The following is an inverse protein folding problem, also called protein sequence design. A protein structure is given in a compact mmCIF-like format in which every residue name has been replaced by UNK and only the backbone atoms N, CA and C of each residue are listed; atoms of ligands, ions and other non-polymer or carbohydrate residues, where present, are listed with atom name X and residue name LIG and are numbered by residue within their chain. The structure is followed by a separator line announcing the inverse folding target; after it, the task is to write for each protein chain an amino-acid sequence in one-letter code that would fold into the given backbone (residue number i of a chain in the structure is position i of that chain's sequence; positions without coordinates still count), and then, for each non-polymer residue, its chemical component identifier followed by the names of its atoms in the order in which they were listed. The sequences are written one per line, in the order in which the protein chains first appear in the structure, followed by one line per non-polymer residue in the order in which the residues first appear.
data_IF_214503173225
#
_entry.id   IF_214503173225
#
_cell.length_a   1.000
_cell.length_b   1.000
_cell.length_c   1.000
_cell.angle_alpha   90.00
_cell.angle_beta   90.00
_cell.angle_gamma   90.00
#
_symmetry.space_group_name_H-M   'P 1'
#
loop_
_entity.id
_entity.type
_entity.pdbx_description
1 polymer ?
#
# COMPACT_ATOMS: atom_id res chain seq x y z
N UNK A 1 38.06 4.68 -21.52
CA UNK A 1 38.22 4.46 -20.01
C UNK A 1 37.28 2.97 -19.11
N UNK A 2 37.65 1.72 -18.57
CA UNK A 2 36.33 0.60 -18.91
C UNK A 2 35.51 1.02 -17.52
N UNK A 3 34.37 1.10 -17.61
CA UNK A 3 33.27 1.01 -16.59
C UNK A 3 33.14 -0.19 -15.97
N UNK A 4 33.65 -0.03 -14.84
CA UNK A 4 33.32 -0.74 -13.21
C UNK A 4 31.89 -1.44 -13.66
N UNK A 5 32.49 -2.85 -14.02
CA UNK A 5 30.65 -3.77 -14.10
C UNK A 5 29.80 -3.50 -12.78
N UNK A 6 28.55 -3.37 -13.28
CA UNK A 6 28.33 -3.84 -11.89
C UNK A 6 27.64 -5.18 -10.96
N UNK A 7 27.65 -4.94 -9.69
CA UNK A 7 28.18 -6.27 -9.30
C UNK A 7 27.50 -6.29 -7.44
N UNK A 8 26.67 -7.13 -7.73
CA UNK A 8 25.49 -7.22 -6.04
C UNK A 8 25.79 -8.23 -5.50
N UNK A 9 26.56 -8.09 -4.26
CA UNK A 9 26.25 -9.19 -3.29
C UNK A 9 25.22 -9.65 -2.38
N UNK A 10 24.46 -10.41 -2.95
CA UNK A 10 22.91 -11.12 -2.05
C UNK A 10 23.26 -12.18 -0.68
N UNK A 11 22.87 -12.32 -0.24
CA UNK A 11 22.90 -13.22 0.86
C UNK A 11 21.18 -13.97 0.78
N UNK A 12 21.28 -15.05 0.60
CA UNK A 12 19.95 -15.88 0.45
C UNK A 12 19.68 -16.80 1.36
N UNK A 13 18.21 -16.77 2.68
CA UNK A 13 18.39 -18.19 3.33
C UNK A 13 17.50 -19.25 2.29
N UNK A 14 18.35 -20.10 2.30
CA UNK A 14 17.45 -21.58 1.83
C UNK A 14 18.08 -23.11 2.23
N UNK A 15 17.01 -23.65 2.15
CA UNK A 15 17.60 -25.07 2.69
C UNK A 15 18.55 -25.81 1.62
N UNK A 16 18.34 -25.69 0.78
CA UNK A 16 18.91 -26.75 -1.05
C UNK A 16 19.44 -26.05 -1.21
N UNK A 17 19.33 -24.54 -1.60
CA UNK A 17 19.86 -23.80 -2.26
C UNK A 17 19.71 -23.85 -4.22
N UNK A 18 17.81 -24.31 -4.17
CA UNK A 18 16.92 -24.58 -5.02
C UNK A 18 15.85 -22.95 -5.18
N UNK A 19 15.70 -22.93 -3.85
CA UNK A 19 14.40 -21.70 -3.33
C UNK A 19 14.65 -21.21 -2.81
N UNK A 20 14.25 -19.66 -2.35
CA UNK A 20 13.94 -18.86 -1.54
C UNK A 20 12.99 -19.71 -0.31
N UNK A 21 13.41 -20.18 0.68
CA UNK A 21 12.28 -20.82 1.36
C UNK A 21 12.63 -21.44 2.87
N UNK A 22 13.76 -20.41 3.68
CA UNK A 22 13.74 -20.28 4.83
C UNK A 22 13.17 -18.93 5.67
N UNK A 23 12.49 -19.11 6.64
CA UNK A 23 12.52 -18.06 7.68
C UNK A 23 13.47 -17.54 8.31
N UNK A 24 13.85 -16.02 8.33
CA UNK A 24 14.88 -15.45 8.85
C UNK A 24 14.95 -15.72 10.29
N UNK A 25 14.32 -15.99 11.35
CA UNK A 25 14.62 -16.49 12.58
C UNK A 25 14.32 -17.78 12.89
N UNK A 26 14.35 -19.02 11.52
CA UNK A 26 14.79 -19.97 11.56
C UNK A 26 15.76 -20.77 11.07
N UNK A 27 16.32 -20.03 9.57
CA UNK A 27 17.42 -19.31 8.95
C UNK A 27 18.77 -19.89 10.05
N UNK A 28 19.93 -20.78 9.61
CA UNK A 28 21.06 -21.01 10.28
C UNK A 28 21.96 -21.18 9.63
N UNK A 29 21.69 -20.93 7.96
CA UNK A 29 22.78 -20.97 6.59
C UNK A 29 22.01 -19.61 5.59
N UNK A 30 23.14 -19.19 5.00
CA UNK A 30 23.11 -18.09 4.08
C UNK A 30 23.62 -18.39 3.06
N UNK A 31 23.56 -18.48 1.64
CA UNK A 31 24.37 -18.67 0.52
C UNK A 31 24.41 -17.30 -0.39
N UNK A 32 26.19 -16.81 -0.17
CA UNK A 32 26.38 -15.77 -0.98
C UNK A 32 26.10 -15.43 -2.56
N UNK A 33 25.68 -14.95 -2.69
CA UNK A 33 26.11 -14.92 -4.49
C UNK A 33 26.75 -13.66 -5.09
N UNK A 34 27.52 -13.96 -5.92
CA UNK A 34 28.14 -12.34 -6.74
C UNK A 34 27.03 -12.25 -8.22
N UNK A 35 26.43 -11.67 -7.94
CA UNK A 35 25.32 -10.98 -9.47
C UNK A 35 25.87 -9.70 -10.32
N UNK A 36 26.19 -10.50 -11.21
CA UNK A 36 26.72 -9.85 -12.04
C UNK A 36 25.66 -9.72 -13.68
N UNK A 37 25.92 -8.89 -14.73
CA UNK A 37 25.44 -9.15 -15.58
C UNK A 37 25.37 -10.52 -16.19
N UNK A 38 26.30 -11.15 -16.41
CA UNK A 38 26.58 -12.64 -16.92
C UNK A 38 25.67 -13.67 -15.69
N UNK A 39 25.23 -13.55 -14.60
CA UNK A 39 24.70 -14.36 -14.19
C UNK A 39 24.95 -13.88 -12.68
N UNK A 40 24.74 -15.36 -11.61
CA UNK A 40 24.84 -15.39 -10.32
C UNK A 40 25.51 -16.71 -9.95
N UNK A 41 26.32 -15.96 -9.41
CA UNK A 41 28.18 -17.39 -8.92
C UNK A 41 27.27 -17.07 -7.10
N UNK A 42 27.61 -18.70 -6.91
CA UNK A 42 27.72 -19.13 -5.24
C UNK A 42 28.83 -18.42 -4.87
N UNK A 43 29.43 -17.55 -4.12
CA UNK A 43 30.79 -17.26 -3.82
C UNK A 43 30.89 -18.56 -2.50
N UNK A 44 30.55 -18.57 -1.29
CA UNK A 44 30.00 -19.45 0.01
C UNK A 44 28.70 -19.51 0.43
N UNK A 45 29.14 -20.13 1.42
CA UNK A 45 28.09 -20.36 2.33
C UNK A 45 28.42 -19.69 3.66
N UNK A 46 27.63 -19.22 4.50
CA UNK A 46 28.07 -18.75 5.80
C UNK A 46 26.70 -19.44 6.88
N UNK A 47 26.98 -19.78 7.93
CA UNK A 47 26.53 -20.72 9.01
C UNK A 47 26.60 -20.26 10.11
N UNK A 48 25.90 -19.87 10.85
CA UNK A 48 25.44 -19.14 12.38
C UNK A 48 26.64 -19.80 13.45
N UNK A 49 26.70 -21.41 13.18
CA UNK A 49 27.61 -21.76 14.17
C UNK A 49 28.99 -21.65 14.19
N UNK A 50 29.38 -21.00 12.48
CA UNK A 50 30.87 -20.97 12.37
C UNK A 50 31.39 -19.22 12.41
N UNK A 51 30.27 -18.48 12.78
CA UNK A 51 30.51 -17.25 12.60
C UNK A 51 29.52 -16.74 14.16
N UNK A 52 28.95 -17.39 15.06
CA UNK A 52 28.64 -17.22 16.12
C UNK A 52 29.85 -16.76 17.39
N UNK A 53 30.02 -15.91 18.35
CA UNK A 53 30.75 -15.28 19.26
C UNK A 53 29.91 -15.79 20.26
N UNK A 54 30.59 -16.11 21.32
CA UNK A 54 29.98 -16.90 22.81
C UNK A 54 28.99 -16.20 23.04
N UNK A 55 27.77 -16.73 23.56
CA UNK A 55 26.91 -15.83 24.48
C UNK A 55 25.99 -14.52 23.65
N UNK A 56 26.54 -14.30 22.08
CA UNK A 56 25.93 -13.98 21.06
C UNK A 56 24.69 -14.14 20.58
N UNK A 57 23.51 -12.98 20.66
CA UNK A 57 22.45 -13.73 20.22
C UNK A 57 22.59 -13.78 18.68
N UNK A 58 21.61 -14.79 18.36
CA UNK A 58 21.93 -15.08 17.00
C UNK A 58 21.79 -14.10 16.08
N UNK A 59 20.90 -13.31 15.99
CA UNK A 59 20.46 -11.87 15.27
C UNK A 59 21.40 -10.98 14.76
N UNK A 60 22.52 -10.80 16.20
CA UNK A 60 23.67 -10.01 16.25
C UNK A 60 24.57 -10.89 15.21
N UNK A 61 24.48 -11.95 15.28
CA UNK A 61 25.78 -13.02 14.52
C UNK A 61 25.08 -12.46 13.15
N UNK A 62 24.20 -12.70 12.61
CA UNK A 62 23.50 -12.48 11.34
C UNK A 62 23.87 -11.55 10.81
N UNK A 63 23.56 -10.19 11.17
CA UNK A 63 24.01 -8.64 11.34
C UNK A 63 24.98 -8.41 10.82
N UNK A 64 26.21 -9.15 11.84
CA UNK A 64 27.31 -9.13 11.29
C UNK A 64 27.81 -9.54 10.31
N UNK A 65 27.82 -10.93 10.16
CA UNK A 65 27.93 -12.12 9.54
C UNK A 65 27.29 -11.89 7.61
N UNK A 66 26.96 -10.53 7.80
CA UNK A 66 25.72 -10.01 5.99
C UNK A 66 26.25 -8.78 5.69
N UNK A 67 27.30 -8.48 7.17
CA UNK A 67 27.69 -6.85 6.90
C UNK A 67 27.95 -6.55 5.53
N UNK A 68 28.30 -7.28 4.49
CA UNK A 68 28.79 -6.90 2.99
C UNK A 68 28.02 -7.56 1.84
N UNK A 69 26.89 -7.77 2.57
CA UNK A 69 26.10 -8.05 1.84
C UNK A 69 24.78 -6.79 1.75
N UNK A 70 24.87 -6.48 0.95
CA UNK A 70 23.59 -4.94 0.68
C UNK A 70 22.30 -5.29 1.10
N UNK A 71 22.23 -7.07 0.77
CA UNK A 71 20.55 -7.64 0.73
C UNK A 71 20.89 -8.72 1.39
N UNK A 72 19.41 -9.02 1.45
CA UNK A 72 18.72 -10.48 2.14
C UNK A 72 17.94 -11.13 1.57
N UNK A 73 17.37 -12.13 0.93
CA UNK A 73 16.16 -12.98 0.72
C UNK A 73 15.69 -14.05 1.27
N UNK A 74 14.65 -13.68 1.96
CA UNK A 74 14.34 -15.08 2.98
C UNK A 74 12.46 -15.64 2.52
N UNK A 75 12.30 -16.40 3.12
CA UNK A 75 10.99 -17.04 2.94
C UNK A 75 9.32 -15.96 3.68
N UNK A 76 9.99 -15.59 4.62
CA UNK A 76 9.56 -14.78 5.59
C UNK A 76 10.31 -13.80 6.90
N UNK A 77 10.31 -12.40 7.10
CA UNK A 77 10.89 -11.71 8.17
C UNK A 77 9.91 -10.81 8.92
N UNK A 78 9.67 -10.89 9.89
CA UNK A 78 9.14 -9.74 10.77
C UNK A 78 9.52 -8.46 10.46
N UNK A 79 8.79 -7.09 11.07
CA UNK A 79 9.24 -6.10 11.05
C UNK A 79 10.34 -5.68 12.02
N UNK A 80 10.51 -6.08 12.89
CA UNK A 80 11.74 -5.97 14.10
C UNK A 80 13.37 -6.06 13.27
N UNK A 81 13.34 -7.83 13.19
CA UNK A 81 14.62 -7.95 12.33
C UNK A 81 14.77 -7.14 11.11
N UNK A 82 13.84 -6.52 10.10
CA UNK A 82 14.23 -5.96 8.71
C UNK A 82 14.79 -4.55 9.49
N UNK A 83 14.13 -3.89 9.99
CA UNK A 83 14.06 -2.58 10.73
C UNK A 83 16.10 -2.80 11.53
N UNK A 84 16.19 -3.95 12.33
CA UNK A 84 17.37 -4.01 12.61
C UNK A 84 18.95 -4.51 11.45
N UNK A 85 18.48 -4.95 10.40
CA UNK A 85 19.29 -4.64 9.54
C UNK A 85 19.44 -3.96 8.03
N UNK A 86 17.90 -3.09 8.26
CA UNK A 86 18.20 -1.59 7.23
C UNK A 86 18.98 -0.85 8.01
N UNK A 87 19.00 -1.29 9.37
CA UNK A 87 20.36 -0.04 10.55
C UNK A 87 21.66 -0.50 10.10
N UNK A 88 22.11 -1.58 9.97
CA UNK A 88 23.46 -2.24 9.17
C UNK A 88 23.43 -2.22 7.47
N UNK A 89 22.44 -1.35 6.69
CA UNK A 89 22.63 -1.47 5.40
C UNK A 89 22.07 -2.56 4.62
N UNK A 90 21.08 -3.50 5.18
CA UNK A 90 21.14 -4.85 4.52
C UNK A 90 19.90 -4.82 4.53
N UNK A 91 19.41 -4.42 3.38
CA UNK A 91 17.83 -4.57 2.85
C UNK A 91 17.83 -5.98 2.84
N UNK A 92 16.65 -6.54 3.98
CA UNK A 92 16.15 -7.42 4.06
C UNK A 92 14.68 -7.97 3.14
N UNK A 93 14.16 -8.98 2.13
CA UNK A 93 13.29 -8.58 1.93
C UNK A 93 12.10 -10.30 1.77
N UNK A 94 11.13 -10.42 1.46
CA UNK A 94 10.53 -11.64 1.60
C UNK A 94 9.55 -11.85 -0.01
N UNK A 95 10.10 -10.90 -1.05
CA UNK A 95 8.79 -10.63 -2.01
C UNK A 95 9.09 -11.62 -3.19
N UNK A 96 10.74 -12.36 -2.75
CA UNK A 96 11.08 -13.10 -3.40
C UNK A 96 10.84 -14.70 -2.89
N UNK A 97 9.68 -14.76 -2.09
CA UNK A 97 9.55 -16.19 -1.39
C UNK A 97 8.93 -17.16 -2.00
N UNK A 98 9.56 -18.42 -1.84
CA UNK A 98 9.23 -19.48 -2.41
C UNK A 98 9.73 -19.36 -3.96
N UNK A 99 10.38 -18.57 -4.77
CA UNK A 99 11.46 -18.25 -6.02
C UNK A 99 12.06 -18.96 -6.10
N UNK A 100 12.82 -19.42 -7.48
CA UNK A 100 13.94 -19.92 -7.62
C UNK A 100 15.04 -19.25 -7.49
N UNK A 101 15.94 -19.59 -6.88
CA UNK A 101 17.11 -17.85 -6.33
C UNK A 101 17.66 -17.56 -7.83
N UNK A 102 17.91 -17.99 -8.58
CA UNK A 102 18.68 -17.73 -9.96
C UNK A 102 18.02 -16.98 -10.80
N UNK A 103 16.37 -17.23 -10.70
CA UNK A 103 15.22 -16.71 -10.99
C UNK A 103 15.12 -14.79 -10.61
N UNK A 104 15.03 -15.01 -9.31
CA UNK A 104 14.75 -14.23 -8.46
C UNK A 104 16.37 -13.10 -8.40
N UNK A 105 17.33 -13.91 -8.37
CA UNK A 105 19.04 -12.64 -8.60
C UNK A 105 18.83 -11.92 -9.44
N UNK A 106 18.55 -12.93 -10.71
CA UNK A 106 18.42 -12.13 -11.99
C UNK A 106 17.42 -10.77 -12.29
N UNK A 107 15.98 -11.04 -11.51
CA UNK A 107 15.34 -9.91 -11.48
C UNK A 107 15.65 -8.98 -11.22
N UNK A 108 15.97 -8.93 -9.54
CA UNK A 108 16.71 -8.08 -8.48
C UNK A 108 17.80 -7.37 -9.16
N UNK A 109 18.62 -7.94 -9.74
CA UNK A 109 20.04 -7.53 -10.44
C UNK A 109 19.21 -6.28 -11.66
N UNK A 110 18.68 -6.99 -12.52
CA UNK A 110 17.82 -6.22 -13.37
C UNK A 110 17.32 -5.12 -13.36
N UNK A 111 16.58 -5.04 -11.80
CA UNK A 111 15.79 -3.85 -11.39
C UNK A 111 16.76 -3.31 -10.70
N UNK A 112 17.97 -3.39 -10.08
CA UNK A 112 18.60 -2.32 -9.23
C UNK A 112 19.44 -1.87 -10.27
N UNK A 113 19.98 -2.45 -11.10
CA UNK A 113 20.83 -1.99 -12.37
C UNK A 113 20.14 -1.52 -13.69
N UNK A 114 19.02 -1.46 -13.55
CA UNK A 114 18.49 -0.78 -14.55
C UNK A 114 18.99 1.15 -14.22
N UNK A 115 19.46 1.43 -15.60
CA UNK A 115 19.78 2.97 -16.05
C UNK A 115 18.81 3.67 -15.08
N UNK A 116 18.81 5.21 -14.94
CA UNK A 116 18.02 6.03 -14.96
C UNK A 116 17.27 6.32 -15.69
N UNK A 117 17.88 5.72 -17.13
CA UNK A 117 17.51 6.10 -18.21
C UNK A 117 16.62 4.43 -18.84
N UNK A 118 16.47 3.97 -17.99
CA UNK A 118 15.54 2.66 -18.54
C UNK A 118 14.22 3.39 -18.61
N UNK A 119 13.02 2.75 -19.78
CA UNK A 119 11.84 3.29 -20.05
C UNK A 119 11.49 3.52 -18.53
N UNK A 120 10.80 4.19 -18.22
CA UNK A 120 10.19 4.00 -16.99
C UNK A 120 9.09 3.02 -16.86
N UNK A 121 8.11 2.10 -16.00
CA UNK A 121 7.65 0.75 -16.01
C UNK A 121 6.12 1.44 -16.78
N UNK A 122 5.73 0.58 -17.43
CA UNK A 122 4.37 0.91 -18.51
C UNK A 122 3.61 1.34 -17.47
N UNK A 123 2.90 2.36 -17.56
CA UNK A 123 1.60 2.98 -16.62
C UNK A 123 0.51 2.80 -17.02
N UNK A 124 0.53 2.06 -18.08
CA UNK A 124 -1.21 2.17 -18.73
C UNK A 124 -2.35 1.14 -17.92
N UNK A 125 -1.75 0.88 -17.23
CA UNK A 125 -2.28 -0.07 -16.42
C UNK A 125 -2.43 0.26 -14.88
N UNK A 126 -2.03 1.55 -14.55
CA UNK A 126 -1.84 1.76 -13.09
C UNK A 126 -3.26 2.89 -13.16
N UNK A 127 -3.65 2.65 -11.74
CA UNK A 127 -5.05 2.90 -11.27
C UNK A 127 -5.11 3.04 -9.99
N UNK A 128 -5.83 4.02 -9.00
CA UNK A 128 -6.60 4.40 -8.08
C UNK A 128 -7.00 3.07 -7.37
N UNK A 129 -7.20 2.70 -6.69
CA UNK A 129 -7.72 1.67 -5.74
C UNK A 129 -8.83 2.69 -4.96
N UNK A 130 -8.89 3.01 -3.56
CA UNK A 130 -9.34 3.39 -2.82
C UNK A 130 -9.02 5.13 -2.64
N UNK A 131 -10.15 5.64 -1.77
CA UNK A 131 -9.59 6.66 -0.77
C UNK A 131 -9.98 6.41 0.54
N UNK A 132 -9.77 6.31 1.30
CA UNK A 132 -9.34 5.85 3.03
C UNK A 132 -9.81 7.22 3.91
N UNK A 133 -11.09 7.27 4.55
CA UNK A 133 -10.88 7.96 5.65
C UNK A 133 -11.51 7.45 6.69
N UNK A 134 -11.19 7.99 7.68
CA UNK A 134 -11.04 7.10 9.22
C UNK A 134 -12.50 8.04 9.89
N UNK A 135 -13.69 6.94 10.63
CA UNK A 135 -14.98 7.38 10.87
C UNK A 135 -14.92 7.32 12.45
N UNK A 136 -15.95 8.50 12.81
CA UNK A 136 -15.64 8.09 14.43
C UNK A 136 -16.77 7.27 15.00
N UNK A 137 -17.82 6.69 13.63
CA UNK A 137 -19.08 6.18 13.97
C UNK A 137 -19.27 5.28 12.24
N UNK A 138 -19.15 3.91 12.34
CA UNK A 138 -19.20 3.06 11.07
C UNK A 138 -20.94 3.27 10.78
N UNK A 139 -21.58 2.71 11.65
CA UNK A 139 -23.19 2.85 11.20
C UNK A 139 -23.49 4.12 10.90
N UNK A 140 -23.57 5.11 11.68
CA UNK A 140 -23.75 6.82 11.19
C UNK A 140 -23.20 7.05 9.57
N UNK A 141 -22.27 6.36 9.75
CA UNK A 141 -21.19 6.79 7.84
C UNK A 141 -21.67 5.92 6.88
N UNK A 142 -22.23 4.57 7.35
CA UNK A 142 -22.90 3.39 6.56
C UNK A 142 -24.22 4.20 6.31
N UNK A 143 -25.07 4.66 7.01
CA UNK A 143 -26.68 5.48 6.62
C UNK A 143 -26.02 6.86 5.68
N UNK A 144 -24.81 7.50 5.98
CA UNK A 144 -24.64 8.64 5.09
C UNK A 144 -24.30 8.13 3.62
N UNK A 145 -23.46 7.23 3.57
CA UNK A 145 -22.66 6.96 1.95
C UNK A 145 -23.88 5.94 1.49
N UNK A 146 -24.31 4.90 1.94
CA UNK A 146 -25.54 4.25 1.72
C UNK A 146 -26.84 4.36 1.67
N UNK A 147 -27.28 4.57 2.63
CA UNK A 147 -29.10 5.31 2.57
C UNK A 147 -29.39 6.37 2.10
N UNK A 148 -28.07 7.12 2.12
CA UNK A 148 -28.80 8.60 1.38
C UNK A 148 -27.62 8.60 -0.07
N UNK A 149 -26.67 8.31 -0.07
CA UNK A 149 -25.62 8.61 -1.28
C UNK A 149 -25.81 7.53 -2.41
N UNK A 150 -26.39 6.58 -1.85
CA UNK A 150 -26.87 5.08 -2.79
C UNK A 150 -25.54 4.23 -3.14
N UNK A 151 -24.59 4.01 -2.10
CA UNK A 151 -23.30 3.70 -2.40
C UNK A 151 -23.70 2.11 -1.76
N UNK A 152 -22.62 1.46 -2.84
CA UNK A 152 -23.28 -0.50 -2.44
C UNK A 152 -22.10 -0.41 -1.06
N UNK A 153 -22.54 -1.26 -0.24
CA UNK A 153 -21.32 -2.36 0.51
C UNK A 153 -20.89 -3.30 0.22
N UNK A 154 -19.82 -3.32 -0.60
CA UNK A 154 -18.28 -4.39 -1.39
C UNK A 154 -18.14 -5.27 -0.28
N UNK A 155 -17.68 -5.08 0.79
CA UNK A 155 -16.89 -5.59 1.93
C UNK A 155 -16.92 -5.45 3.28
N UNK A 156 -16.71 -6.27 4.09
CA UNK A 156 -16.66 -5.16 5.40
C UNK A 156 -15.71 -6.58 5.96
N UNK A 157 -14.96 -5.95 7.33
CA UNK A 157 -13.62 -6.61 7.38
C UNK A 157 -13.80 -6.24 9.03
N UNK A 158 -13.24 -7.34 10.13
CA UNK A 158 -12.99 -6.96 11.28
C UNK A 158 -11.90 -7.21 11.79
N UNK A 159 -10.82 -6.61 12.16
CA UNK A 159 -9.50 -6.64 12.39
C UNK A 159 -9.13 -6.98 13.95
N UNK A 160 -9.88 -7.69 14.90
CA UNK A 160 -10.16 -8.44 16.00
C UNK A 160 -8.55 -7.64 16.92
N UNK A 161 -7.54 -8.56 15.98
CA UNK A 161 -5.90 -8.25 16.99
C UNK A 161 -5.61 -6.37 17.07
N UNK A 162 -5.79 -5.81 16.07
CA UNK A 162 -5.91 -4.47 15.64
C UNK A 162 -7.04 -3.38 15.85
N UNK A 163 -7.91 -4.42 16.57
CA UNK A 163 -9.21 -3.20 17.15
C UNK A 163 -9.56 -2.19 15.91
N UNK A 164 -9.67 -2.47 14.88
CA UNK A 164 -10.51 -1.60 14.06
C UNK A 164 -11.40 -2.54 12.84
N UNK A 165 -12.48 -1.87 12.47
CA UNK A 165 -13.24 -2.17 11.36
C UNK A 165 -13.05 -1.44 10.11
N UNK A 166 -12.96 -2.12 9.20
CA UNK A 166 -12.39 -1.73 7.51
C UNK A 166 -14.06 -1.77 7.08
N UNK A 167 -14.24 -0.82 5.72
CA UNK A 167 -15.46 -1.42 5.03
C UNK A 167 -15.20 -0.43 3.72
N UNK A 168 -15.55 -0.97 2.74
CA UNK A 168 -15.55 -0.60 1.11
C UNK A 168 -16.70 -0.16 0.39
N UNK A 169 -16.90 0.92 -0.42
CA UNK A 169 -18.01 1.37 -0.46
C UNK A 169 -18.00 1.71 -2.12
N UNK A 170 -18.94 1.57 -2.61
CA UNK A 170 -18.82 2.04 -4.38
C UNK A 170 -19.94 2.18 -5.22
N UNK A 171 -19.84 2.41 -5.88
CA UNK A 171 -20.97 2.41 -7.38
C UNK A 171 -20.84 1.33 -8.48
N UNK A 172 -21.76 0.50 -8.47
CA UNK A 172 -21.71 -0.12 -10.29
C UNK A 172 -20.06 -0.99 -10.54
N UNK A 173 -18.79 -0.82 -10.18
CA UNK A 173 -18.20 -1.52 -10.49
C UNK A 173 -16.97 -2.23 -9.56
N UNK A 174 -17.84 -2.48 -8.46
CA UNK A 174 -16.81 -3.12 -7.49
C UNK A 174 -15.58 -2.35 -6.92
N UNK A 175 -14.57 -3.68 -6.90
CA UNK A 175 -13.15 -3.15 -6.78
C UNK A 175 -12.35 -2.99 -8.21
N UNK A 176 -12.98 -3.02 -9.45
CA UNK A 176 -12.78 -2.32 -10.62
C UNK A 176 -12.57 -0.98 -10.93
N UNK A 177 -13.50 -0.20 -9.74
CA UNK A 177 -13.21 1.30 -9.61
C UNK A 177 -12.77 1.77 -8.74
N UNK A 178 -12.82 3.06 -8.53
CA UNK A 178 -12.18 3.70 -6.98
C UNK A 178 -13.28 3.68 -6.06
N UNK A 179 -13.04 2.93 -4.80
CA UNK A 179 -14.08 2.72 -3.79
C UNK A 179 -13.30 3.73 -3.04
N UNK A 180 -14.68 3.52 -2.00
CA UNK A 180 -14.21 4.80 -0.84
C UNK A 180 -13.50 3.98 0.51
N UNK A 181 -12.92 3.59 1.22
CA UNK A 181 -12.69 2.78 2.53
C UNK A 181 -13.06 3.55 3.70
N UNK A 182 -13.71 3.59 4.38
CA UNK A 182 -13.96 3.97 5.61
C UNK A 182 -13.25 3.01 6.88
N UNK A 183 -12.46 3.32 7.77
CA UNK A 183 -12.00 2.87 8.77
C UNK A 183 -12.49 3.20 10.06
N UNK A 184 -13.27 2.21 10.93
CA UNK A 184 -13.79 2.66 12.39
C UNK A 184 -12.31 2.16 13.52
N UNK A 185 -11.90 2.68 14.21
CA UNK A 185 -10.88 2.03 15.33
C UNK A 185 -11.85 2.16 16.70
N UNK A 186 -12.08 0.68 17.23
CA UNK A 186 -12.95 0.86 18.56
C UNK A 186 -12.85 1.36 19.33
N UNK A 187 -11.55 1.74 20.12
CA UNK A 187 -11.40 2.23 21.26
C UNK A 187 -10.66 3.40 21.39
N UNK A 188 -11.25 4.17 20.48
CA UNK A 188 -10.47 5.92 20.07
C UNK A 188 -11.59 7.10 20.61
N UNK A 189 -11.21 7.69 21.65
CA UNK A 189 -11.77 8.40 22.39
C UNK A 189 -11.39 9.55 22.39
N UNK A 190 -10.86 9.90 21.35
CA UNK A 190 -10.67 11.15 20.66
C UNK A 190 -10.97 11.59 19.23
N UNK A 191 -12.15 12.75 19.12
CA UNK A 191 -12.19 12.47 17.41
C UNK A 191 -10.98 13.33 16.55
N UNK A 192 -10.96 12.60 15.47
CA UNK A 192 -10.52 12.94 14.02
C UNK A 192 -10.53 14.26 13.92
N UNK A 193 -9.03 14.83 13.99
CA UNK A 193 -9.09 16.66 13.89
C UNK A 193 -9.21 16.42 12.08
N UNK A 194 -9.96 17.57 12.11
CA UNK A 194 -10.17 18.14 10.34
C UNK A 194 -8.82 18.67 10.18
N UNK A 195 -8.30 18.40 9.24
CA UNK A 195 -7.05 18.45 8.54
C UNK A 195 -6.90 19.93 7.79
N UNK A 196 -6.17 20.45 7.25
CA UNK A 196 -6.08 21.56 6.13
C UNK A 196 -5.87 21.02 4.84
N UNK A 197 -4.90 20.01 4.67
CA UNK A 197 -4.57 19.34 3.23
C UNK A 197 -6.00 18.44 2.70
N UNK A 198 -6.45 18.28 3.30
CA UNK A 198 -7.54 17.23 2.72
C UNK A 198 -8.66 18.13 2.02
N UNK A 199 -8.80 18.32 0.62
CA UNK A 199 -9.64 18.60 0.06
C UNK A 199 -11.59 18.61 -0.15
N UNK A 200 -11.70 17.32 -0.55
CA UNK A 200 -12.97 16.98 -0.51
C UNK A 200 -12.60 15.18 -1.80
N UNK A 201 -13.84 14.43 -1.64
CA UNK A 201 -14.18 13.59 -2.09
C UNK A 201 -15.18 14.24 -3.29
N UNK A 202 -15.04 14.11 -4.49
CA UNK A 202 -16.21 13.96 -5.38
C UNK A 202 -16.77 12.97 -6.22
N UNK A 203 -18.07 13.03 -6.06
CA UNK A 203 -19.28 12.52 -6.78
C UNK A 203 -19.36 12.37 -7.61
N UNK A 204 -20.00 12.21 -9.31
CA UNK A 204 -20.51 12.51 -9.87
C UNK A 204 -22.21 11.85 -9.46
N UNK A 205 -23.21 12.51 -9.83
CA UNK A 205 -24.38 12.38 -9.69
C UNK A 205 -25.51 12.54 -10.68
N UNK A 206 -26.82 12.34 -11.03
CA UNK A 206 -27.77 13.18 -11.43
C UNK A 206 -28.71 13.44 -10.56
N UNK A 207 -29.41 14.14 -10.58
CA UNK A 207 -30.35 15.81 -10.59
C UNK A 207 -30.12 15.88 -9.48
N UNK A 208 -28.94 16.86 -8.77
CA UNK A 208 -28.64 17.09 -7.94
C UNK A 208 -29.38 18.11 -7.09
N UNK A 209 -30.53 18.88 -7.53
CA UNK A 209 -31.13 19.26 -6.55
C UNK A 209 -32.07 18.16 -6.22
N UNK A 210 -32.18 17.32 -6.21
CA UNK A 210 -33.22 16.63 -5.65
C UNK A 210 -32.23 15.56 -4.13
N UNK A 211 -31.23 15.33 -4.81
CA UNK A 211 -30.33 14.84 -3.92
C UNK A 211 -30.09 15.97 -2.92
N UNK A 212 -29.65 17.20 -3.07
CA UNK A 212 -28.99 18.19 -2.12
C UNK A 212 -30.61 18.55 -1.00
N UNK A 213 -32.07 18.29 -1.14
CA UNK A 213 -33.34 18.20 -1.26
C UNK A 213 -33.39 17.74 0.01
N UNK A 214 -33.25 15.86 -0.63
CA UNK A 214 -33.37 14.58 0.39
C UNK A 214 -32.27 14.76 1.72
N UNK A 215 -30.59 15.56 1.13
CA UNK A 215 -29.89 15.57 2.40
C UNK A 215 -30.52 16.19 3.10
N UNK A 216 -30.49 17.32 2.66
CA UNK A 216 -31.09 18.78 4.35
C UNK A 216 -32.27 18.55 4.80
N UNK A 217 -33.23 17.64 4.03
CA UNK A 217 -34.24 16.78 4.99
C UNK A 217 -33.22 16.17 5.94
N UNK A 218 -32.45 15.07 5.61
CA UNK A 218 -31.63 14.20 6.60
C UNK A 218 -30.86 14.93 7.99
N UNK A 219 -31.38 16.62 8.23
CA UNK A 219 -29.97 17.20 8.50
C UNK A 219 -28.49 17.10 8.02
N UNK A 220 -27.96 16.73 6.97
CA UNK A 220 -26.81 17.04 6.21
C UNK A 220 -26.71 18.52 6.24
N UNK A 221 -25.67 18.89 6.56
CA UNK A 221 -25.02 20.44 6.41
C UNK A 221 -24.68 20.44 4.98
N UNK A 222 -25.17 21.08 4.32
CA UNK A 222 -24.92 21.92 3.01
C UNK A 222 -24.00 23.24 2.78
N UNK A 223 -22.74 23.20 3.25
CA UNK A 223 -21.66 24.45 3.24
C UNK A 223 -21.97 25.28 1.82
N UNK A 224 -22.24 24.51 0.98
CA UNK A 224 -22.11 25.53 -0.49
C UNK A 224 -23.84 24.23 -1.17
N UNK A 225 -25.01 25.02 -1.07
CA UNK A 225 -26.12 24.71 -1.76
C UNK A 225 -25.45 24.35 -3.37
N UNK A 226 -26.58 23.43 -4.11
CA UNK A 226 -27.05 23.29 -5.52
C UNK A 226 -26.00 25.01 -6.40
N UNK A 227 -25.04 25.22 -6.95
CA UNK A 227 -25.08 26.52 -7.92
C UNK A 227 -23.95 26.15 -8.81
N UNK A 228 -24.59 26.61 -10.00
CA UNK A 228 -23.48 26.71 -11.20
C UNK A 228 -22.13 27.10 -11.07
N UNK A 229 -21.20 26.19 -11.96
CA UNK A 229 -19.77 26.52 -11.46
C UNK A 229 -19.73 27.46 -11.94
N UNK A 230 -18.27 28.96 -11.23
CA UNK A 230 -18.42 29.99 -11.66
C UNK A 230 -17.32 29.80 -13.35
N UNK A 231 -16.44 28.61 -13.44
CA UNK A 231 -16.08 28.63 -14.49
C UNK A 231 -16.13 27.34 -15.30
N UNK A 232 -16.74 26.87 -15.85
CA UNK A 232 -17.86 25.79 -16.86
C UNK A 232 -18.62 25.27 -17.19
N UNK A 233 -19.29 24.46 -17.10
CA UNK A 233 -21.12 24.01 -17.37
C UNK A 233 -21.27 22.90 -16.32
N UNK A 234 -22.30 22.89 -15.70
CA UNK A 234 -22.76 22.01 -14.60
C UNK A 234 -23.11 23.08 -12.94
N UNK A 235 -23.70 21.81 -12.21
CA UNK A 235 -24.65 22.52 -10.70
C UNK A 235 -23.54 21.91 -9.99
N UNK A 236 -22.64 22.74 -9.18
CA UNK A 236 -22.09 21.93 -8.10
C UNK A 236 -22.83 22.18 -6.64
N UNK A 237 -22.91 21.07 -5.80
CA UNK A 237 -23.20 21.19 -4.02
C UNK A 237 -21.93 20.65 -3.43
N UNK A 238 -21.71 21.00 -2.08
CA UNK A 238 -20.68 20.26 -0.84
C UNK A 238 -21.86 20.13 -0.02
N UNK A 239 -21.80 18.82 0.52
CA UNK A 239 -22.27 18.34 1.96
C UNK A 239 -21.33 17.84 2.90
N UNK A 240 -21.29 18.08 4.37
CA UNK A 240 -20.37 17.65 5.03
C UNK A 240 -21.24 15.87 5.77
N UNK A 241 -20.54 15.27 5.23
CA UNK A 241 -20.10 13.50 5.95
C UNK A 241 -20.40 14.02 7.64
N UNK A 242 -20.87 12.64 8.05
CA UNK A 242 -20.83 12.83 9.40
C UNK A 242 -19.72 13.44 10.42
N UNK A 243 -18.60 13.15 10.18
CA UNK A 243 -16.97 13.58 10.73
C UNK A 243 -16.73 14.85 9.88
N UNK A 244 -17.41 15.43 9.32
CA UNK A 244 -16.98 16.62 8.72
C UNK A 244 -16.31 16.58 7.45
N UNK A 245 -16.15 15.64 6.68
CA UNK A 245 -15.68 15.64 5.32
C UNK A 245 -16.15 15.99 4.78
N UNK A 246 -15.90 17.03 3.35
CA UNK A 246 -16.36 17.61 2.43
C UNK A 246 -16.59 16.50 1.29
N UNK A 247 -18.01 16.71 0.60
CA UNK A 247 -18.54 15.93 -0.57
C UNK A 247 -18.25 17.15 -1.20
N UNK A 248 -17.84 16.22 -2.56
CA UNK A 248 -17.82 17.62 -4.00
C UNK A 248 -19.14 16.51 -4.42
N UNK A 249 -20.52 16.73 -4.77
CA UNK A 249 -21.45 16.85 -5.36
C UNK A 249 -21.75 17.21 -6.93
N UNK A 250 -21.31 16.71 -8.06
CA UNK A 250 -21.08 17.34 -9.49
C UNK A 250 -22.07 16.61 -10.28
N UNK A 251 -23.17 17.63 -10.53
CA UNK A 251 -24.19 17.20 -11.51
C UNK A 251 -23.74 16.54 -13.28
N UNK A 252 -24.25 15.16 -13.58
CA UNK A 252 -23.41 15.06 -14.51
C UNK A 252 -24.93 14.58 -15.66
N UNK A 253 -25.70 15.22 -15.39
CA UNK A 253 -27.28 15.24 -16.34
C UNK A 253 -27.01 15.63 -17.75
N UNK A 254 -26.23 16.46 -17.99
CA UNK A 254 -26.22 17.28 -19.01
C UNK A 254 -25.24 16.61 -20.49
N UNK A 255 -24.35 15.88 -19.61
CA UNK A 255 -23.28 15.16 -20.77
C UNK A 255 -22.26 15.92 -20.87
N UNK A 256 -22.59 17.52 -20.30
CA UNK A 256 -20.80 17.72 -20.72
C UNK A 256 -19.43 17.40 -20.04
N UNK A 257 -19.34 16.16 -19.01
CA UNK A 257 -18.26 15.66 -18.68
C UNK A 257 -18.46 14.31 -18.92
N UNK A 258 -18.36 13.71 -19.48
CA UNK A 258 -18.47 12.29 -19.89
C UNK A 258 -16.82 12.13 -20.11
N UNK A 259 -16.21 11.25 -19.15
CA UNK A 259 -15.16 11.11 -19.79
C UNK A 259 -14.97 10.07 -21.19
N UNK A 260 -14.77 10.53 -22.26
CA UNK A 260 -13.85 9.75 -23.08
C UNK A 260 -13.19 8.41 -22.77
#
# INVERSE_FOLDING_TARGET
MDQPVPRLRIAVASRDGARIDQHFGQADRFLIYDVTPAGADLLEERRLAVHARNEENPRDTIRRMLADCPMLLVAKIGPAPQEMLAGAGIAASDLQAGQEIEAALARIFADKTAAPSAPAPDSAGFRLLHAMLRVADLERSLAFYVDLLGMTLLERREHKKNQFSQVYLGYGGGFGAMTLELVFNWNRDTPYAPGESFGHLAIAVSGITRLCDRLAAAGVTLPRPPRAQRHGSGIVAFALDPDGHRIELVDMSDGAHAPD
#
